data_IF_070913493772
#
_entry.id   IF_070913493772
#
_cell.length_a   1.000
_cell.length_b   1.000
_cell.length_c   1.000
_cell.angle_alpha   90.00
_cell.angle_beta   90.00
_cell.angle_gamma   90.00
#
_symmetry.space_group_name_H-M   'P 1'
#
loop_
_entity.id
_entity.type
_entity.pdbx_description
1 polymer ?
#
# COMPACT_ATOMS: atom_id res chain seq x y z
N UNK A 1 6.41 -25.46 17.74
CA UNK A 1 5.57 -24.54 16.95
C UNK A 1 6.28 -22.90 17.04
N UNK A 2 6.15 -21.97 15.88
CA UNK A 2 6.52 -20.58 16.32
C UNK A 2 5.77 -19.92 17.01
N UNK A 3 6.35 -19.12 18.10
CA UNK A 3 5.49 -18.34 19.27
C UNK A 3 5.03 -17.50 18.46
N UNK A 4 3.50 -17.12 19.05
CA UNK A 4 2.50 -16.31 18.79
C UNK A 4 3.22 -14.79 18.29
N UNK A 5 4.21 -14.84 18.76
CA UNK A 5 5.21 -13.33 19.12
C UNK A 5 5.68 -13.51 17.24
N UNK A 6 6.40 -14.44 16.68
CA UNK A 6 7.17 -14.36 15.75
C UNK A 6 5.91 -14.29 14.30
N UNK A 7 5.03 -14.82 14.43
CA UNK A 7 4.30 -14.81 13.52
C UNK A 7 3.44 -12.98 13.46
N UNK A 8 3.45 -12.44 14.78
CA UNK A 8 2.92 -10.84 14.82
C UNK A 8 4.00 -10.26 14.30
N UNK A 9 5.58 -10.34 14.54
CA UNK A 9 6.65 -9.54 14.37
C UNK A 9 6.52 -9.83 12.48
N UNK A 10 6.22 -10.58 11.91
CA UNK A 10 6.64 -11.04 10.71
C UNK A 10 5.25 -10.48 10.05
N UNK A 11 4.02 -10.49 10.80
CA UNK A 11 2.65 -9.81 9.84
C UNK A 11 3.59 -7.91 9.34
N UNK A 12 3.70 -7.47 10.80
CA UNK A 12 4.07 -6.29 10.75
C UNK A 12 5.01 -5.68 10.00
N UNK A 13 6.26 -6.74 9.65
CA UNK A 13 7.23 -6.75 8.44
C UNK A 13 6.66 -6.76 7.50
N UNK A 14 6.34 -7.21 6.96
CA UNK A 14 4.97 -7.56 5.68
C UNK A 14 4.12 -6.76 5.45
N UNK A 15 3.77 -5.70 6.45
CA UNK A 15 2.52 -4.38 6.06
C UNK A 15 3.59 -3.41 5.91
N UNK A 16 4.80 -3.12 6.63
CA UNK A 16 6.06 -2.53 6.46
C UNK A 16 6.40 -2.23 5.18
N UNK A 17 6.92 -3.39 4.58
CA UNK A 17 7.34 -3.90 3.46
C UNK A 17 6.40 -3.72 1.98
N UNK A 18 4.91 -4.08 2.07
CA UNK A 18 4.09 -3.37 1.45
C UNK A 18 3.81 -1.46 1.31
N UNK A 19 3.97 -1.30 2.34
CA UNK A 19 3.66 0.11 2.92
C UNK A 19 4.88 0.75 2.21
N UNK A 20 5.94 0.71 2.25
CA UNK A 20 7.24 1.03 1.45
C UNK A 20 7.31 0.90 -0.08
N UNK A 21 6.58 -0.31 -0.53
CA UNK A 21 6.80 -1.17 -2.12
C UNK A 21 5.30 0.15 -2.64
N UNK A 22 4.39 0.16 -1.86
CA UNK A 22 3.35 0.52 -2.50
C UNK A 22 3.64 1.88 -2.41
N UNK A 23 3.71 2.59 -1.88
CA UNK A 23 4.27 4.05 -1.73
C UNK A 23 5.27 4.63 -3.09
N UNK A 24 6.32 3.24 -2.96
CA UNK A 24 7.29 3.59 -4.64
C UNK A 24 6.68 3.12 -5.79
N UNK A 25 5.76 2.73 -5.83
CA UNK A 25 4.69 2.50 -6.83
C UNK A 25 3.85 3.56 -6.74
N UNK A 26 3.39 4.17 -5.81
CA UNK A 26 2.83 5.26 -6.32
C UNK A 26 3.10 6.89 -6.71
N UNK A 27 4.81 7.17 -6.17
CA UNK A 27 5.41 7.99 -6.55
C UNK A 27 5.59 7.30 -8.11
N UNK A 28 5.77 6.35 -8.54
CA UNK A 28 6.07 5.78 -10.39
C UNK A 28 4.48 6.13 -10.50
N UNK A 29 3.21 5.87 -10.82
CA UNK A 29 2.42 6.54 -10.92
C UNK A 29 1.83 7.73 -11.11
N UNK A 30 2.62 8.91 -9.98
CA UNK A 30 2.64 10.30 -9.73
C UNK A 30 3.58 10.39 -10.72
N UNK A 31 5.00 9.94 -11.36
CA UNK A 31 5.52 10.88 -12.02
C UNK A 31 4.90 9.65 -13.99
N UNK A 32 4.51 8.80 -14.06
CA UNK A 32 4.75 7.98 -14.76
C UNK A 32 3.35 7.36 -15.40
N UNK A 33 2.42 7.16 -16.49
CA UNK A 33 1.32 6.83 -16.54
C UNK A 33 0.45 7.31 -17.44
N UNK A 34 -0.35 6.51 -17.97
CA UNK A 34 -1.62 6.75 -19.13
C UNK A 34 -2.10 8.42 -18.39
N UNK A 35 -2.40 9.27 -19.54
CA UNK A 35 -3.03 10.04 -19.71
C UNK A 35 -4.53 9.60 -19.45
N UNK A 36 -5.65 9.82 -18.42
CA UNK A 36 -6.80 9.43 -18.76
C UNK A 36 -7.57 9.89 -19.52
N UNK A 37 -7.41 10.59 -20.17
CA UNK A 37 -7.73 11.28 -21.48
C UNK A 37 -7.62 10.77 -22.71
N UNK A 38 -6.76 10.80 -23.16
CA UNK A 38 -5.86 10.36 -24.51
C UNK A 38 -5.33 8.90 -24.25
N UNK A 39 -5.24 8.19 -23.13
CA UNK A 39 -4.79 6.83 -23.30
C UNK A 39 -3.37 6.67 -23.45
N UNK A 40 -2.83 7.28 -23.83
CA UNK A 40 -1.09 7.90 -24.11
C UNK A 40 -0.32 7.59 -22.96
N UNK A 41 0.96 7.46 -22.80
CA UNK A 41 1.85 7.32 -21.78
C UNK A 41 2.18 9.00 -21.53
N UNK A 42 1.99 9.67 -20.87
CA UNK A 42 2.82 10.93 -20.54
C UNK A 42 3.75 10.79 -18.52
N UNK A 43 4.68 11.47 -19.51
CA UNK A 43 6.01 12.04 -18.19
C UNK A 43 5.11 13.27 -17.27
N UNK A 44 3.99 13.40 -17.35
CA UNK A 44 3.42 14.76 -16.36
C UNK A 44 3.13 14.03 -14.84
N UNK A 45 3.16 14.78 -13.61
CA UNK A 45 3.15 14.36 -13.04
C UNK A 45 1.42 14.40 -13.03
N UNK A 46 1.30 13.10 -12.11
CA UNK A 46 -0.82 13.52 -11.54
C UNK A 46 -1.16 12.65 -10.30
N UNK A 47 -1.14 13.81 -9.42
CA UNK A 47 -1.81 13.73 -8.15
C UNK A 47 -2.98 12.03 -8.21
N UNK A 48 -3.53 12.83 -9.03
CA UNK A 48 -5.08 11.21 -9.12
C UNK A 48 -4.38 10.28 -9.17
N UNK A 49 -3.53 9.80 -9.86
CA UNK A 49 -2.61 8.37 -10.22
C UNK A 49 -1.85 7.97 -8.84
N UNK A 50 -1.13 8.95 -8.55
CA UNK A 50 -0.33 8.75 -7.67
C UNK A 50 -1.21 8.68 -6.51
N UNK A 51 -2.58 8.60 -6.11
CA UNK A 51 -3.46 9.06 -5.03
C UNK A 51 -4.68 7.61 -4.95
N UNK A 52 -4.88 7.43 -6.14
CA UNK A 52 -5.02 6.11 -6.27
C UNK A 52 -4.14 4.64 -5.66
N UNK A 53 -3.28 4.81 -6.41
CA UNK A 53 -2.23 3.61 -5.63
C UNK A 53 -2.24 3.49 -3.85
N UNK A 54 -1.79 4.89 -3.75
CA UNK A 54 -1.55 5.45 -2.35
C UNK A 54 -2.93 4.73 -1.53
N UNK A 55 -4.02 5.23 -2.12
CA UNK A 55 -5.51 4.53 -1.56
C UNK A 55 -5.86 3.16 -1.49
N UNK A 56 -5.33 2.42 -2.48
CA UNK A 56 -5.22 0.78 -2.24
C UNK A 56 -4.10 0.61 -1.23
N UNK A 57 -3.01 1.20 -1.38
CA UNK A 57 -2.11 0.99 0.07
C UNK A 57 -2.59 0.89 1.27
N UNK A 58 -2.94 2.37 1.40
CA UNK A 58 -3.41 2.52 2.65
C UNK A 58 -5.23 1.57 2.67
N UNK A 59 -5.65 1.12 2.16
CA UNK A 59 -6.78 0.49 2.29
C UNK A 59 -6.14 -0.99 2.74
N UNK A 60 -5.32 -1.70 1.95
CA UNK A 60 -4.77 -2.84 2.39
C UNK A 60 -3.90 -2.68 3.86
N UNK A 61 -3.22 -1.88 4.56
CA UNK A 61 -2.45 -1.95 5.52
C UNK A 61 -3.31 -1.55 6.04
N UNK A 62 -4.10 -0.62 6.02
CA UNK A 62 -4.93 -0.17 7.35
C UNK A 62 -5.86 -1.01 7.99
N UNK A 63 -6.72 -2.01 6.72
CA UNK A 63 -7.74 -3.09 6.96
C UNK A 63 -6.63 -4.34 7.88
N UNK A 64 -5.52 -4.54 7.47
CA UNK A 64 -4.69 -5.54 8.24
C UNK A 64 -4.54 -5.29 9.44
N UNK A 65 -4.43 -3.89 10.07
CA UNK A 65 -4.05 -2.69 11.35
C UNK A 65 -5.16 -3.50 11.66
N UNK A 66 -6.20 -2.90 11.20
CA UNK A 66 -7.89 -3.02 12.31
C UNK A 66 -7.86 -4.58 12.25
N UNK A 67 -7.55 -5.41 11.51
CA UNK A 67 -8.06 -6.85 11.87
C UNK A 67 -6.94 -7.41 13.46
N UNK A 68 -5.74 -7.33 12.96
CA UNK A 68 -4.64 -7.55 14.07
C UNK A 68 -5.21 -6.78 15.23
N UNK A 69 -5.84 -5.40 15.51
CA UNK A 69 -6.30 -4.55 16.85
C UNK A 69 -7.46 -5.45 17.47
N UNK A 70 -8.47 -5.82 16.36
CA UNK A 70 -9.60 -6.67 16.45
C UNK A 70 -9.56 -8.14 17.20
N UNK A 71 -8.18 -9.01 17.18
CA UNK A 71 -7.40 -10.33 17.26
C UNK A 71 -6.66 -9.87 18.50
N UNK A 72 -6.24 -8.85 18.92
CA UNK A 72 -5.97 -8.30 20.57
C UNK A 72 -6.35 -8.09 21.92
N UNK A 73 -7.70 -7.89 21.38
CA UNK A 73 -9.36 -7.75 22.25
C UNK A 73 -9.86 -9.19 22.66
N UNK A 74 -9.86 -10.17 22.28
CA UNK A 74 -10.17 -11.02 22.32
C UNK A 74 -9.50 -11.88 23.40
#
# INVERSE_FOLDING_TARGET
>A
MPKTDDKQRLLLGVMLAVAVWGSTLALGAFLFGPDLTTGQVTFAPSPVRGGIVLGFVAFFVGGWALLLRGRRGK
#
